data_IF_922616120207
#
_entry.id   IF_922616120207
#
_cell.length_a   1.000
_cell.length_b   1.000
_cell.length_c   1.000
_cell.angle_alpha   90.00
_cell.angle_beta   90.00
_cell.angle_gamma   90.00
#
_symmetry.space_group_name_H-M   'P 1'
#
loop_
_entity.id
_entity.type
_entity.pdbx_description
1 polymer ?
#
# COMPACT_ATOMS: atom_id res chain seq x y z
N UNK A 1 20.35 -8.68 60.30
CA UNK A 1 20.78 -8.66 58.73
C UNK A 1 20.33 -9.89 58.34
N UNK A 2 18.94 -9.89 58.24
CA UNK A 2 18.34 -11.27 56.91
C UNK A 2 19.01 -10.38 55.44
N UNK A 3 20.20 -11.27 54.97
CA UNK A 3 20.27 -11.21 53.37
C UNK A 3 19.46 -11.84 52.37
N UNK A 4 18.22 -10.77 51.93
CA UNK A 4 17.90 -10.96 50.54
C UNK A 4 18.56 -12.11 49.94
N UNK A 5 17.97 -13.17 49.58
CA UNK A 5 18.68 -14.42 48.63
C UNK A 5 17.51 -14.13 47.34
N UNK A 6 17.55 -13.22 46.20
CA UNK A 6 16.93 -12.55 45.21
C UNK A 6 17.33 -13.62 44.59
N UNK A 7 16.33 -14.93 44.35
CA UNK A 7 16.71 -15.80 43.26
C UNK A 7 16.75 -15.28 41.89
N UNK A 8 17.92 -14.97 41.05
CA UNK A 8 17.73 -14.44 39.74
C UNK A 8 16.93 -15.11 39.02
N UNK A 9 16.12 -14.62 38.69
CA UNK A 9 14.78 -15.26 37.52
C UNK A 9 15.69 -15.69 36.23
N UNK A 10 15.30 -17.09 36.62
CA UNK A 10 16.19 -17.84 35.18
C UNK A 10 15.24 -17.17 33.57
N UNK A 11 15.85 -16.53 33.46
CA UNK A 11 15.40 -15.86 31.73
C UNK A 11 16.13 -16.71 30.63
N UNK A 12 15.17 -17.06 29.85
CA UNK A 12 15.84 -18.12 28.80
C UNK A 12 16.77 -17.56 28.21
N UNK A 13 18.10 -18.15 27.73
CA UNK A 13 19.55 -17.88 27.03
C UNK A 13 18.94 -18.29 25.35
N UNK A 14 17.75 -18.50 25.10
CA UNK A 14 17.58 -18.74 23.65
C UNK A 14 17.46 -17.66 23.02
N UNK A 15 18.31 -17.71 21.94
CA UNK A 15 18.46 -17.06 20.96
C UNK A 15 17.83 -16.57 19.74
N UNK A 16 16.87 -15.67 20.23
CA UNK A 16 15.79 -15.24 19.24
C UNK A 16 15.97 -15.03 17.73
N UNK A 17 16.00 -15.53 16.84
CA UNK A 17 16.38 -15.58 15.36
C UNK A 17 15.22 -14.81 15.13
N UNK A 18 14.70 -13.58 14.65
CA UNK A 18 13.84 -13.90 13.94
C UNK A 18 13.51 -14.01 12.45
N UNK A 19 12.44 -14.65 11.95
CA UNK A 19 11.76 -15.11 10.74
C UNK A 19 12.31 -14.05 9.99
N UNK A 20 12.83 -14.93 8.56
CA UNK A 20 12.94 -13.89 7.28
C UNK A 20 11.79 -13.22 7.06
N UNK A 21 10.61 -13.55 6.96
CA UNK A 21 9.13 -12.81 6.70
C UNK A 21 8.97 -12.02 7.54
N UNK A 22 9.19 -11.63 8.80
CA UNK A 22 9.32 -10.71 9.42
C UNK A 22 9.99 -9.59 9.06
N UNK A 23 10.96 -9.73 8.70
CA UNK A 23 11.87 -8.32 7.33
C UNK A 23 10.94 -7.94 6.59
N UNK A 24 9.85 -8.47 5.93
CA UNK A 24 9.04 -7.94 4.82
C UNK A 24 8.09 -7.05 5.63
N UNK A 25 7.75 -7.09 6.71
CA UNK A 25 6.91 -5.97 7.22
C UNK A 25 7.78 -4.56 6.73
N UNK A 26 7.74 -3.99 6.28
CA UNK A 26 8.38 -2.25 6.05
C UNK A 26 8.19 -2.12 7.40
N UNK A 27 8.51 -1.99 8.56
CA UNK A 27 8.62 -1.23 9.76
C UNK A 27 8.88 0.46 9.69
N UNK A 28 8.85 0.69 8.70
CA UNK A 28 8.34 2.16 7.79
C UNK A 28 7.10 2.91 8.66
N UNK A 29 6.03 1.81 8.09
CA UNK A 29 4.59 2.30 8.62
C UNK A 29 4.49 2.37 9.94
N UNK A 30 5.03 1.68 10.74
CA UNK A 30 4.85 1.03 12.27
C UNK A 30 5.87 2.16 12.70
N UNK A 31 6.90 2.81 12.63
CA UNK A 31 7.74 3.83 12.85
C UNK A 31 7.70 5.29 12.50
N UNK A 32 6.62 5.41 11.26
CA UNK A 32 6.29 6.40 10.74
C UNK A 32 4.67 6.88 12.20
N UNK A 33 3.85 5.57 12.31
CA UNK A 33 2.77 5.86 12.63
C UNK A 33 3.44 6.60 14.43
N UNK A 34 4.55 5.53 14.67
CA UNK A 34 5.16 5.67 16.55
C UNK A 34 6.58 7.25 16.59
N UNK A 35 6.48 7.72 15.78
CA UNK A 35 7.81 8.32 15.27
C UNK A 35 7.15 9.92 15.30
N UNK A 36 6.12 9.78 14.51
CA UNK A 36 5.44 11.52 13.67
C UNK A 36 6.28 11.77 12.69
N UNK A 37 7.90 11.13 12.08
CA UNK A 37 8.86 10.97 10.77
C UNK A 37 8.23 11.00 9.95
N UNK A 38 7.14 11.60 9.02
CA UNK A 38 7.12 11.28 7.63
C UNK A 38 8.04 11.83 7.10
N UNK A 39 9.18 10.91 6.01
CA UNK A 39 9.89 11.36 4.93
C UNK A 39 9.62 12.34 4.26
N UNK A 40 10.95 13.47 5.00
CA UNK A 40 10.53 14.91 4.15
C UNK A 40 10.79 14.98 2.78
N UNK A 41 11.61 14.21 2.07
CA UNK A 41 12.29 14.19 0.80
C UNK A 41 10.67 13.50 0.36
N UNK A 42 9.78 12.87 0.17
CA UNK A 42 8.71 12.58 -0.75
C UNK A 42 7.58 13.25 -0.63
N UNK A 43 7.76 13.85 -2.23
CA UNK A 43 6.50 15.50 -1.85
C UNK A 43 5.30 14.60 -1.97
N UNK A 44 4.29 15.30 -1.84
CA UNK A 44 2.43 14.92 -1.45
C UNK A 44 1.90 15.64 -2.40
N UNK A 45 2.18 16.67 -2.82
CA UNK A 45 1.22 17.03 -3.79
C UNK A 45 2.39 17.01 -5.17
N UNK A 46 1.11 17.00 -6.73
CA UNK A 46 1.70 17.03 -8.21
C UNK A 46 2.93 18.32 -8.12
N UNK A 47 2.37 19.41 -8.03
CA UNK A 47 3.42 20.79 -7.87
C UNK A 47 4.63 20.73 -7.06
N UNK A 48 5.01 20.03 -5.92
CA UNK A 48 6.07 19.88 -5.43
C UNK A 48 6.99 18.65 -6.02
N UNK A 49 6.04 17.95 -6.38
CA UNK A 49 7.03 16.76 -7.35
C UNK A 49 7.62 16.98 -8.37
N UNK A 50 7.00 17.95 -9.20
CA UNK A 50 7.34 18.38 -10.45
C UNK A 50 8.83 19.44 -10.07
N UNK A 51 8.78 20.09 -8.85
CA UNK A 51 9.41 21.19 -8.35
C UNK A 51 10.73 20.52 -7.88
N UNK A 52 10.65 19.56 -7.53
CA UNK A 52 11.99 18.98 -7.16
C UNK A 52 13.13 18.72 -7.69
N UNK A 53 12.55 18.10 -8.72
CA UNK A 53 13.99 17.74 -9.73
C UNK A 53 14.54 16.46 -9.70
N UNK A 54 13.99 15.05 -8.65
CA UNK A 54 14.73 14.14 -8.41
C UNK A 54 14.20 12.94 -8.87
N UNK A 55 13.28 13.23 -10.26
CA UNK A 55 12.60 12.13 -10.90
C UNK A 55 11.35 11.88 -10.57
N UNK A 56 10.61 12.61 -9.94
CA UNK A 56 9.54 12.03 -9.71
C UNK A 56 8.39 13.01 -10.68
N UNK A 57 8.83 13.83 -11.17
CA UNK A 57 7.99 14.07 -12.45
C UNK A 57 7.93 12.59 -13.56
N UNK A 58 9.54 12.20 -13.81
CA UNK A 58 9.49 11.28 -14.80
C UNK A 58 8.41 9.67 -14.42
N UNK A 59 8.38 9.41 -13.22
CA UNK A 59 7.67 8.49 -12.37
C UNK A 59 5.97 9.06 -12.46
N UNK A 60 5.70 10.21 -12.38
CA UNK A 60 4.31 10.62 -12.62
C UNK A 60 3.69 10.67 -13.77
N UNK A 61 4.65 10.86 -15.34
CA UNK A 61 5.13 10.71 -16.41
C UNK A 61 4.56 9.30 -17.01
N UNK A 62 5.31 8.37 -16.38
CA UNK A 62 5.05 6.89 -16.88
C UNK A 62 4.02 6.30 -16.50
N UNK A 63 3.41 6.90 -15.15
CA UNK A 63 1.91 6.14 -14.42
C UNK A 63 0.67 6.92 -15.05
N UNK A 64 0.78 8.26 -16.37
CA UNK A 64 -0.12 8.60 -16.81
C UNK A 64 0.25 8.03 -18.06
N UNK A 65 1.34 7.73 -18.82
CA UNK A 65 1.17 7.15 -20.18
C UNK A 65 0.79 5.30 -20.22
N UNK A 66 1.26 4.88 -18.66
CA UNK A 66 0.53 3.20 -18.08
C UNK A 66 -0.65 3.38 -18.61
N UNK A 67 -1.58 4.58 -17.87
CA UNK A 67 -3.48 4.39 -17.68
C UNK A 67 -3.94 4.70 -19.48
N UNK A 68 -2.97 5.85 -19.88
CA UNK A 68 -3.49 5.89 -21.25
C UNK A 68 -3.08 4.67 -21.75
N UNK A 69 -1.46 4.02 -21.90
CA UNK A 69 -2.19 3.04 -22.63
C UNK A 69 -2.98 1.52 -22.60
N UNK A 70 -3.61 1.74 -21.29
CA UNK A 70 -4.64 0.57 -20.98
C UNK A 70 -5.48 0.67 -21.25
N UNK A 71 -6.29 2.25 -22.05
CA UNK A 71 -7.35 2.72 -21.79
C UNK A 71 -8.47 2.61 -20.70
N UNK A 72 -7.51 2.61 -19.42
CA UNK A 72 -8.34 2.52 -17.93
C UNK A 72 -9.21 3.88 -17.80
N UNK A 73 -8.53 4.76 -17.79
CA UNK A 73 -9.58 6.54 -17.71
C UNK A 73 -9.58 6.68 -19.44
N UNK A 74 -10.81 7.85 -19.68
CA UNK A 74 -11.43 8.58 -20.39
C UNK A 74 -11.63 10.05 -19.88
N UNK A 75 -10.82 11.09 -20.22
CA UNK A 75 -10.97 12.47 -19.88
C UNK A 75 -12.17 13.05 -20.51
N UNK A 76 -13.34 12.65 -19.52
CA UNK A 76 -14.81 13.40 -20.03
C UNK A 76 -15.17 14.95 -19.33
N UNK A 77 -15.62 15.73 -20.01
CA UNK A 77 -16.25 17.17 -19.29
C UNK A 77 -17.34 16.78 -18.19
N UNK A 78 -16.99 17.31 -17.18
CA UNK A 78 -18.54 16.81 -16.05
C UNK A 78 -19.55 17.62 -16.74
N UNK A 79 -20.55 16.92 -16.38
CA UNK A 79 -21.66 17.34 -16.92
C UNK A 79 -22.30 18.32 -15.15
N UNK A 80 -23.38 18.95 -15.14
CA UNK A 80 -23.64 19.92 -14.24
C UNK A 80 -24.22 19.41 -13.24
N UNK A 81 -24.49 18.51 -13.16
CA UNK A 81 -25.44 17.53 -11.91
C UNK A 81 -24.20 16.03 -11.58
N UNK A 82 -22.95 15.98 -12.19
CA UNK A 82 -21.98 14.81 -11.76
C UNK A 82 -21.53 14.89 -10.33
N UNK A 83 -21.21 14.44 -9.68
CA UNK A 83 -20.50 14.38 -8.13
C UNK A 83 -19.22 13.93 -8.69
N UNK A 84 -18.06 14.44 -8.57
CA UNK A 84 -16.86 14.63 -9.48
C UNK A 84 -16.34 13.84 -8.23
N UNK A 85 -15.25 13.12 -8.52
CA UNK A 85 -14.81 12.26 -7.38
C UNK A 85 -13.14 12.77 -7.52
N UNK A 86 -13.05 13.41 -6.57
CA UNK A 86 -11.42 13.74 -6.43
C UNK A 86 -10.84 12.96 -5.89
N UNK A 87 -9.12 13.20 -6.52
CA UNK A 87 -8.14 12.05 -6.81
C UNK A 87 -6.95 12.72 -5.96
N UNK A 88 -5.91 12.18 -5.69
CA UNK A 88 -4.95 12.36 -4.62
C UNK A 88 -3.60 10.98 -5.55
N UNK A 89 -2.59 12.40 -5.56
CA UNK A 89 -1.31 11.08 -5.78
C UNK A 89 -0.77 11.00 -4.49
N UNK A 90 0.14 9.32 -4.42
CA UNK A 90 0.15 8.53 -3.83
C UNK A 90 1.91 8.31 -4.31
N UNK A 91 2.56 8.80 -3.50
CA UNK A 91 4.10 8.65 -4.05
C UNK A 91 5.07 7.72 -3.04
N UNK A 92 5.79 6.96 -3.42
CA UNK A 92 6.51 6.03 -2.22
C UNK A 92 7.65 5.78 -3.06
N UNK A 93 9.21 5.92 -2.39
CA UNK A 93 10.19 5.71 -2.95
C UNK A 93 10.76 4.46 -1.58
N UNK A 94 11.32 3.15 -2.62
CA UNK A 94 11.68 1.94 -1.66
C UNK A 94 13.03 1.92 -2.03
N UNK A 95 13.70 1.27 -0.95
CA UNK A 95 15.16 0.67 -1.46
C UNK A 95 15.09 -0.53 -1.88
N UNK A 96 15.22 -0.92 -3.30
CA UNK A 96 15.17 -2.40 -3.62
C UNK A 96 16.23 -2.52 -4.07
N UNK A 97 17.10 -3.78 -3.48
CA UNK A 97 18.46 -3.84 -3.71
C UNK A 97 19.37 -3.28 -3.84
N UNK A 98 19.20 -2.36 -2.81
CA UNK A 98 20.15 -1.10 -2.63
C UNK A 98 20.32 0.11 -3.35
N UNK A 99 19.15 0.01 -4.42
CA UNK A 99 18.43 1.23 -5.50
C UNK A 99 17.47 1.68 -5.07
N UNK A 100 17.63 2.70 -5.03
CA UNK A 100 16.11 3.72 -4.77
C UNK A 100 15.40 3.51 -6.12
N UNK A 101 13.77 2.89 -5.99
CA UNK A 101 12.92 2.94 -6.33
C UNK A 101 12.29 4.31 -6.35
N UNK A 102 11.16 4.53 -7.21
CA UNK A 102 10.05 5.50 -7.09
C UNK A 102 8.65 5.26 -7.97
N UNK A 103 8.01 5.14 -7.07
CA UNK A 103 6.52 5.00 -7.61
C UNK A 103 5.49 6.11 -7.40
N UNK A 104 4.86 6.38 -8.73
CA UNK A 104 3.79 7.13 -8.15
C UNK A 104 2.65 6.65 -8.70
N UNK A 105 1.39 7.26 -7.69
CA UNK A 105 0.23 6.01 -8.17
C UNK A 105 -0.71 7.33 -8.24
N UNK A 106 -2.21 7.36 -9.06
CA UNK A 106 -2.83 8.51 -9.29
C UNK A 106 -4.03 6.98 -8.48
N UNK A 107 -4.56 8.27 -7.69
CA UNK A 107 -6.05 7.05 -6.63
C UNK A 107 -7.16 8.56 -6.54
N UNK A 108 -7.89 7.60 -7.33
CA UNK A 108 -9.80 8.45 -6.47
C UNK A 108 -9.69 7.96 -4.81
N UNK A 109 -10.46 9.10 -4.31
CA UNK A 109 -10.92 9.16 -3.26
C UNK A 109 -12.40 8.14 -3.02
N UNK A 110 -12.20 6.73 -2.94
CA UNK A 110 -13.71 6.53 -2.91
C UNK A 110 -14.16 6.73 -2.02
N UNK A 111 -14.35 7.27 -0.97
CA UNK A 111 -15.21 7.86 0.13
C UNK A 111 -16.06 8.76 -0.20
N UNK A 112 -15.90 9.34 -1.62
CA UNK A 112 -16.51 10.09 -1.55
C UNK A 112 -17.19 9.53 -3.07
N UNK A 113 -17.21 8.69 -3.19
CA UNK A 113 -18.02 7.93 -4.30
C UNK A 113 -19.48 8.00 -3.50
N UNK A 114 -20.55 8.32 -4.14
CA UNK A 114 -22.38 8.51 -3.92
C UNK A 114 -21.86 6.52 -3.72
N UNK A 115 -22.79 6.46 -2.68
CA UNK A 115 -23.42 5.33 -2.31
C UNK A 115 -24.55 4.83 -3.38
N UNK A 116 -24.71 5.53 -4.86
CA UNK A 116 -25.50 4.68 -5.83
C UNK A 116 -25.52 3.10 -5.29
N UNK A 117 -26.55 2.39 -5.65
CA UNK A 117 -26.63 0.96 -5.62
C UNK A 117 -25.95 0.26 -6.24
N UNK A 118 -24.54 0.33 -6.25
CA UNK A 118 -23.70 -0.69 -6.85
C UNK A 118 -23.69 -1.41 -5.74
N UNK A 119 -24.57 -2.85 -6.09
CA UNK A 119 -25.03 -4.02 -5.28
C UNK A 119 -23.45 -5.14 -5.70
N UNK A 120 -22.75 -4.24 -6.77
CA UNK A 120 -21.00 -5.27 -7.06
C UNK A 120 -20.21 -4.53 -6.23
N UNK A 121 -20.26 -4.44 -4.74
CA UNK A 121 -18.75 -4.93 -3.93
C UNK A 121 -18.00 -5.53 -4.39
N UNK A 122 -17.37 -5.31 -5.12
CA UNK A 122 -15.78 -5.60 -5.65
C UNK A 122 -14.99 -5.55 -4.24
N UNK A 123 -14.77 -6.64 -3.72
CA UNK A 123 -14.08 -7.01 -2.76
C UNK A 123 -12.63 -7.35 -3.42
N UNK A 124 -11.73 -6.85 -3.60
CA UNK A 124 -10.35 -7.14 -4.39
C UNK A 124 -9.33 -7.64 -4.00
N UNK A 125 -10.06 -8.82 -3.20
CA UNK A 125 -8.79 -10.11 -2.81
C UNK A 125 -9.57 -11.67 -2.49
N UNK A 126 -9.72 -11.62 -3.65
CA UNK A 126 -10.03 -13.68 -3.83
C UNK A 126 -9.02 -14.01 -2.73
N UNK A 127 -9.52 -14.69 -1.99
CA UNK A 127 -8.69 -14.95 -0.63
C UNK A 127 -8.21 -16.69 -1.54
N UNK A 128 -7.01 -16.97 -1.86
CA UNK A 128 -6.64 -18.64 -1.84
C UNK A 128 -6.99 -19.71 -1.31
N UNK A 129 -7.59 -19.77 -0.44
CA UNK A 129 -8.77 -20.42 0.42
C UNK A 129 -9.70 -20.47 -0.27
N UNK A 130 -10.60 -19.54 -0.82
CA UNK A 130 -11.70 -19.83 -1.51
C UNK A 130 -11.34 -20.05 -2.72
N UNK A 131 -10.38 -19.42 -3.64
CA UNK A 131 -10.24 -20.47 -4.46
C UNK A 131 -9.66 -21.97 -4.71
N UNK A 132 -8.65 -22.33 -3.83
CA UNK A 132 -8.55 -23.80 -3.17
C UNK A 132 -10.24 -24.43 -3.30
N UNK A 133 -11.20 -24.26 -2.78
CA UNK A 133 -12.19 -24.58 -2.11
C UNK A 133 -13.02 -24.93 -3.56
N UNK A 134 -13.02 -24.02 -4.05
CA UNK A 134 -13.50 -23.84 -5.66
C UNK A 134 -13.05 -24.62 -6.19
N UNK A 135 -11.78 -24.98 -6.82
CA UNK A 135 -11.17 -26.29 -7.26
C UNK A 135 -11.59 -27.85 -6.79
N UNK A 136 -11.54 -27.96 -5.38
CA UNK A 136 -11.59 -29.21 -5.05
C UNK A 136 -13.18 -29.42 -4.92
N UNK A 137 -14.08 -28.35 -4.98
CA UNK A 137 -15.49 -28.84 -5.40
C UNK A 137 -15.44 -28.68 -6.83
N UNK A 138 -14.89 -28.58 -7.85
CA UNK A 138 -14.77 -28.70 -9.26
C UNK A 138 -14.31 -30.08 -9.90
N UNK A 139 -13.72 -30.80 -9.02
CA UNK A 139 -12.69 -32.02 -9.36
C UNK A 139 -13.91 -33.11 -8.10
N UNK A 140 -14.48 -32.52 -7.26
CA UNK A 140 -15.55 -33.49 -6.61
C UNK A 140 -17.06 -33.75 -8.01
N UNK A 141 -16.88 -32.83 -8.41
CA UNK A 141 -18.01 -33.18 -9.41
C UNK A 141 -17.71 -33.17 -10.35
N UNK A 142 -16.71 -33.43 -11.14
CA UNK A 142 -16.01 -33.33 -12.08
C UNK A 142 -16.77 -32.56 -13.32
N UNK A 143 -16.43 -31.69 -12.62
CA UNK A 143 -16.57 -30.36 -14.12
C UNK A 143 -15.27 -29.73 -15.13
#
# INVERSE_FOLDING_TARGET
RLEENVEEIRRSRREKHMPSYLNNYEVDIILVLCAGCIPTDIPRKYKEATQMGNGWKETIDKELSVVEENGTWIFVKPQSDDVIIDTRWVMVEKIIDGQPVKRAHLVAKGYQQPTLDNEDVYALVARLITVRVLLAIAVDRDM
#
